data_IF_762863736389
#
_entry.id   IF_762863736389
#
_cell.length_a   1.000
_cell.length_b   1.000
_cell.length_c   1.000
_cell.angle_alpha   90.00
_cell.angle_beta   90.00
_cell.angle_gamma   90.00
#
_symmetry.space_group_name_H-M   'P 1'
#
loop_
_entity.id
_entity.type
_entity.pdbx_description
1 polymer ?
#
# COMPACT_ATOMS: atom_id res chain seq x y z
N UNK A 1 8.30 -10.55 -5.67
CA UNK A 1 7.81 -9.88 -6.60
C UNK A 1 8.45 -8.36 -6.94
N UNK A 2 8.62 -8.20 -8.28
CA UNK A 2 9.19 -6.58 -8.14
C UNK A 2 8.20 -5.50 -8.38
N UNK A 3 8.02 -4.82 -7.49
CA UNK A 3 7.23 -3.29 -7.12
C UNK A 3 7.60 -2.97 -8.54
N UNK A 4 6.14 -2.51 -9.24
CA UNK A 4 6.37 -1.02 -10.11
C UNK A 4 6.68 -0.13 -9.66
N UNK A 5 7.42 1.02 -10.64
CA UNK A 5 8.32 2.07 -10.20
C UNK A 5 7.02 3.45 -9.89
N UNK A 6 5.98 3.21 -10.50
CA UNK A 6 5.08 3.89 -10.44
C UNK A 6 4.37 3.93 -8.47
N UNK A 7 4.11 2.75 -8.35
CA UNK A 7 4.01 2.61 -6.85
C UNK A 7 5.00 3.11 -6.03
N UNK A 8 6.38 3.05 -6.30
CA UNK A 8 7.25 3.15 -5.42
C UNK A 8 7.22 4.85 -5.14
N UNK A 9 7.19 5.69 -6.39
CA UNK A 9 6.88 7.06 -6.83
C UNK A 9 5.70 7.51 -6.00
N UNK A 10 4.57 6.70 -6.21
CA UNK A 10 3.25 7.32 -5.48
C UNK A 10 3.77 7.57 -3.60
N UNK A 11 3.80 6.39 -3.17
CA UNK A 11 4.13 6.03 -1.97
C UNK A 11 5.17 7.65 -1.54
N UNK A 12 6.30 7.83 -2.51
CA UNK A 12 7.20 8.11 -2.12
C UNK A 12 6.27 10.16 -1.72
N UNK A 13 5.62 9.81 -2.66
CA UNK A 13 4.96 11.76 -2.55
C UNK A 13 4.22 11.72 -1.75
N UNK A 14 3.65 10.42 -1.18
CA UNK A 14 3.20 10.56 0.27
C UNK A 14 3.40 10.26 1.50
N UNK A 15 4.62 10.36 1.52
CA UNK A 15 5.63 10.38 2.78
C UNK A 15 6.06 9.53 3.22
N UNK A 16 5.90 8.15 2.36
CA UNK A 16 6.24 6.85 2.60
C UNK A 16 7.81 6.27 1.86
N UNK A 17 8.41 5.79 2.93
CA UNK A 17 9.90 5.38 2.56
C UNK A 17 9.36 3.50 1.93
N UNK A 18 8.65 2.77 2.17
CA UNK A 18 8.59 1.39 1.88
C UNK A 18 7.23 1.20 1.31
N UNK A 19 6.96 -0.07 0.90
CA UNK A 19 6.48 -0.52 -0.13
C UNK A 19 6.30 -1.66 -0.33
N UNK A 20 4.67 -2.52 0.18
CA UNK A 20 4.94 -4.25 -0.46
C UNK A 20 3.56 -4.52 -1.04
N UNK A 21 4.02 -5.39 -1.67
CA UNK A 21 2.63 -6.02 -2.23
C UNK A 21 2.21 -7.02 -1.40
N UNK A 22 0.89 -6.63 -1.39
CA UNK A 22 -0.43 -7.42 -0.50
C UNK A 22 -1.25 -8.04 -0.85
N UNK A 23 -1.69 -7.73 -2.61
CA UNK A 23 -2.50 -8.96 -2.83
C UNK A 23 -3.30 -8.56 -3.89
N UNK A 24 -4.27 -9.25 -4.19
CA UNK A 24 -5.14 -8.36 -5.46
C UNK A 24 -6.74 -8.71 -5.04
N UNK A 25 -7.50 -7.14 -5.33
CA UNK A 25 -9.08 -7.54 -5.57
C UNK A 25 -9.04 -6.95 -6.79
N UNK A 26 -10.19 -7.82 -7.05
CA UNK A 26 -11.27 -7.30 -7.64
C UNK A 26 -9.91 -6.54 -9.64
N UNK A 27 -9.38 -7.51 -9.67
CA UNK A 27 -8.26 -7.07 -10.63
C UNK A 27 -7.33 -6.29 -10.60
N UNK A 28 -7.23 -5.16 -9.79
CA UNK A 28 -6.69 -4.10 -9.35
C UNK A 28 -5.14 -5.21 -8.33
N UNK A 29 -4.49 -4.86 -8.10
CA UNK A 29 -3.21 -4.98 -7.34
C UNK A 29 -3.09 -4.44 -6.10
N UNK A 30 -2.96 -4.95 -4.98
CA UNK A 30 -2.91 -3.72 -4.07
C UNK A 30 -1.22 -3.80 -2.99
N UNK A 31 -0.89 -2.73 -2.77
CA UNK A 31 0.06 -2.56 -2.32
C UNK A 31 0.09 -1.80 -0.92
N UNK A 32 0.59 -2.31 0.28
CA UNK A 32 1.01 -1.42 1.34
C UNK A 32 2.22 -0.67 1.46
N UNK A 33 1.47 0.63 2.14
CA UNK A 33 2.66 1.56 2.23
C UNK A 33 3.02 1.50 3.90
N UNK A 34 4.75 1.75 3.76
CA UNK A 34 5.04 1.94 5.92
C UNK A 34 5.82 2.75 5.44
N UNK A 35 6.46 3.03 6.67
CA UNK A 35 7.81 4.39 6.54
C UNK A 35 8.50 3.21 8.05
N UNK A 36 9.54 2.94 7.34
CA UNK A 36 11.07 2.04 7.98
C UNK A 36 11.87 3.30 8.81
N UNK A 37 12.39 3.35 9.91
CA UNK A 37 12.91 3.50 10.65
C UNK A 37 14.37 3.80 10.74
N UNK A 38 15.43 4.81 10.89
CA UNK A 38 16.82 4.31 10.63
C UNK A 38 17.45 3.15 11.60
N UNK A 39 16.50 1.91 12.03
CA UNK A 39 16.77 0.84 12.98
C UNK A 39 16.58 -0.29 11.91
N UNK A 40 15.68 0.32 10.82
CA UNK A 40 15.06 -1.08 9.93
C UNK A 40 13.47 -1.56 10.43
N UNK A 41 12.87 -0.77 11.55
CA UNK A 41 11.60 -1.18 11.81
C UNK A 41 10.65 -0.29 11.06
N UNK A 42 9.51 -1.06 11.22
CA UNK A 42 8.83 0.08 10.88
C UNK A 42 8.23 0.61 11.43
N UNK A 43 7.57 1.83 11.53
CA UNK A 43 7.04 2.95 12.60
C UNK A 43 5.63 2.66 12.32
N UNK A 44 5.20 2.54 13.80
CA UNK A 44 3.28 2.06 13.93
C UNK A 44 2.72 3.32 13.41
N UNK A 45 1.78 3.42 12.50
CA UNK A 45 0.72 3.76 12.18
C UNK A 45 -0.27 3.49 12.73
N UNK A 46 -1.53 4.54 12.69
CA UNK A 46 -3.00 4.31 12.90
C UNK A 46 -3.52 3.22 12.16
N UNK A 47 -3.96 3.87 11.43
CA UNK A 47 -4.55 3.04 9.89
C UNK A 47 -3.85 2.53 8.54
N UNK A 48 -3.93 1.54 8.45
CA UNK A 48 -3.21 1.42 7.06
C UNK A 48 -3.49 2.30 5.59
N UNK A 49 -2.54 2.19 5.07
CA UNK A 49 -2.56 2.73 4.00
C UNK A 49 -2.01 2.06 2.79
N UNK A 50 -2.89 2.31 1.66
CA UNK A 50 -2.77 1.20 0.26
C UNK A 50 -3.06 2.39 -0.53
N UNK A 51 -1.79 1.23 -1.68
CA UNK A 51 -2.30 2.18 -3.17
C UNK A 51 -2.64 0.73 -4.17
N UNK A 52 -3.68 1.28 -4.57
CA UNK A 52 -4.23 -0.10 -5.90
C UNK A 52 -3.55 0.33 -7.04
N UNK A 53 -3.37 -1.09 -8.00
CA UNK A 53 -2.87 -0.46 -9.71
C UNK A 53 -4.11 -1.19 -10.27
N UNK A 54 -4.62 -0.85 -11.25
CA UNK A 54 -5.01 -1.59 -12.15
C UNK A 54 -5.76 -0.61 -13.94
N UNK A 55 -5.06 -1.07 -14.69
CA UNK A 55 -5.10 -1.29 -15.90
C UNK A 55 -3.75 0.26 -15.90
N UNK A 56 -2.93 0.11 -14.86
CA UNK A 56 -1.70 1.56 -15.47
C UNK A 56 -2.45 2.71 -14.39
N UNK A 57 -3.61 2.90 -13.89
CA UNK A 57 -3.90 3.74 -12.87
C UNK A 57 -3.58 3.38 -11.67
N UNK A 58 -3.17 4.18 -11.03
CA UNK A 58 -3.27 4.12 -8.89
C UNK A 58 -4.09 4.48 -8.20
N UNK A 59 -4.55 4.33 -7.04
CA UNK A 59 -5.34 5.17 -6.22
C UNK A 59 -4.54 4.58 -5.03
N UNK A 60 -4.54 6.04 -4.40
CA UNK A 60 -4.56 5.56 -3.10
C UNK A 60 -5.69 5.75 -1.97
N UNK A 61 -5.35 4.99 -0.84
CA UNK A 61 -6.40 4.53 -0.12
C UNK A 61 -5.53 4.52 1.42
N UNK A 62 -6.85 5.32 2.00
CA UNK A 62 -6.18 5.50 3.54
C UNK A 62 -7.05 5.81 4.38
N UNK A 63 -7.22 5.34 5.64
CA UNK A 63 -8.30 5.42 6.98
C UNK A 63 -9.18 4.38 6.88
N UNK A 64 -10.22 4.83 6.55
CA UNK A 64 -11.56 3.51 7.21
C UNK A 64 -11.88 2.85 5.83
N UNK A 65 -11.42 3.41 5.03
CA UNK A 65 -11.33 2.66 3.29
C UNK A 65 -10.14 1.53 3.22
N UNK A 66 -9.11 2.04 3.68
CA UNK A 66 -7.28 0.96 3.85
C UNK A 66 -7.84 0.21 4.60
N UNK A 67 -8.68 0.25 5.73
CA UNK A 67 -8.77 -0.36 7.09
C UNK A 67 -9.85 -1.85 6.07
N UNK A 68 -11.08 -1.34 5.42
CA UNK A 68 -12.21 -2.33 4.73
C UNK A 68 -11.15 -2.92 3.80
N UNK A 69 -10.80 -2.36 3.04
CA UNK A 69 -9.37 -2.98 1.68
C UNK A 69 -9.06 -4.14 2.50
N UNK A 70 -8.07 -3.84 3.54
CA UNK A 70 -7.11 -5.06 4.15
C UNK A 70 -8.00 -5.94 5.12
N UNK A 71 -8.95 -5.98 5.30
CA UNK A 71 -10.02 -7.09 6.06
C UNK A 71 -10.69 -7.85 4.98
N UNK A 72 -10.93 -7.23 3.53
CA UNK A 72 -11.34 -7.93 2.43
C UNK A 72 -9.72 -8.76 2.14
N UNK A 73 -8.92 -8.43 1.77
CA UNK A 73 -7.65 -9.18 1.85
C UNK A 73 -7.51 -10.29 2.64
N UNK A 74 -7.62 -9.98 3.58
CA UNK A 74 -7.51 -11.25 4.85
C UNK A 74 -8.84 -12.27 4.90
N UNK A 75 -9.74 -11.75 4.17
CA UNK A 75 -11.13 -13.17 4.17
C UNK A 75 -11.33 -13.76 2.69
N UNK A 76 -10.15 -13.37 1.65
CA UNK A 76 -10.06 -13.77 0.25
C UNK A 76 -8.91 -14.92 0.76
#
# INVERSE_FOLDING_TARGET
MKIPKIIQETAKQHGFNSVNYVGEIDGSQVFGCSNIGNDGLAVPQGLPTLITLKNGETKFINGDEGLELASRLVKS
#
